data_IF_409525300311
#
_entry.id   IF_409525300311
#
_cell.length_a   1.000
_cell.length_b   1.000
_cell.length_c   1.000
_cell.angle_alpha   90.00
_cell.angle_beta   90.00
_cell.angle_gamma   90.00
#
_symmetry.space_group_name_H-M   'P 1'
#
loop_
_entity.id
_entity.type
_entity.pdbx_description
1 polymer ?
#
# COMPACT_ATOMS: atom_id res chain seq x y z
N UNK A 1 -32.30 -7.89 -38.99
CA UNK A 1 -32.40 -7.29 -37.79
C UNK A 1 -31.95 -7.63 -36.72
N UNK A 2 -31.28 -6.82 -35.68
CA UNK A 2 -30.19 -7.62 -34.60
C UNK A 2 -30.63 -7.41 -33.20
N UNK A 3 -30.68 -8.15 -32.66
CA UNK A 3 -30.77 -8.10 -31.12
C UNK A 3 -29.80 -9.06 -30.63
N UNK A 4 -28.56 -8.62 -30.39
CA UNK A 4 -27.55 -8.99 -29.45
C UNK A 4 -27.76 -8.51 -28.33
N UNK A 5 -28.36 -9.07 -27.07
CA UNK A 5 -28.48 -8.40 -26.24
C UNK A 5 -26.97 -8.23 -25.09
N UNK A 6 -26.66 -8.04 -24.96
CA UNK A 6 -24.93 -8.07 -23.80
C UNK A 6 -25.79 -7.77 -22.55
N UNK A 7 -25.78 -9.35 -22.00
CA UNK A 7 -25.83 -10.02 -20.58
C UNK A 7 -24.14 -9.76 -19.76
N UNK A 8 -23.50 -9.19 -20.37
CA UNK A 8 -22.58 -8.77 -19.50
C UNK A 8 -22.41 -7.40 -18.89
N UNK A 9 -23.78 -7.61 -17.65
CA UNK A 9 -23.52 -6.93 -16.34
C UNK A 9 -22.06 -7.34 -15.69
N UNK A 10 -20.99 -6.58 -16.08
CA UNK A 10 -20.08 -6.48 -14.81
C UNK A 10 -20.67 -6.29 -13.39
N UNK A 11 -20.80 -6.77 -12.19
CA UNK A 11 -21.33 -7.23 -11.18
C UNK A 11 -20.75 -5.98 -10.67
N UNK A 12 -20.71 -4.51 -10.95
CA UNK A 12 -20.72 -3.49 -10.03
C UNK A 12 -20.88 -3.45 -8.93
N UNK A 13 -20.11 -3.86 -8.07
CA UNK A 13 -20.50 -3.81 -6.59
C UNK A 13 -21.11 -1.98 -6.06
N UNK A 14 -22.44 -2.28 -5.30
CA UNK A 14 -22.65 -0.89 -5.01
C UNK A 14 -22.08 -0.42 -3.67
N UNK A 15 -21.51 1.11 -3.49
CA UNK A 15 -21.22 1.43 -2.01
C UNK A 15 -21.74 2.41 -1.15
N UNK A 16 -22.68 1.77 -0.10
CA UNK A 16 -23.49 2.28 0.91
C UNK A 16 -22.63 3.26 2.03
N UNK A 17 -22.45 4.60 2.25
CA UNK A 17 -21.93 5.76 3.65
C UNK A 17 -22.89 6.19 4.06
N UNK A 18 -23.30 5.68 5.09
CA UNK A 18 -24.56 6.41 6.46
C UNK A 18 -23.53 7.13 7.23
N UNK A 19 -22.30 8.03 6.91
CA UNK A 19 -21.85 9.06 7.75
C UNK A 19 -21.10 9.92 6.84
N UNK A 20 -19.80 10.23 7.69
CA UNK A 20 -19.46 11.51 6.72
C UNK A 20 -18.17 10.61 6.00
N UNK A 21 -17.65 11.12 4.93
CA UNK A 21 -16.26 10.25 4.63
C UNK A 21 -15.67 11.53 4.79
N UNK A 22 -14.15 11.16 4.75
CA UNK A 22 -12.71 12.24 5.01
C UNK A 22 -11.71 11.48 4.62
N UNK A 23 -11.37 12.19 3.77
CA UNK A 23 -10.43 11.44 2.63
C UNK A 23 -10.56 9.99 1.91
N UNK A 24 -9.76 9.18 1.20
CA UNK A 24 -9.70 7.91 0.59
C UNK A 24 -9.90 7.62 -0.76
N UNK A 25 -9.96 6.47 -1.46
CA UNK A 25 -10.81 6.31 -2.75
C UNK A 25 -11.93 5.36 -2.62
N UNK A 26 -12.39 5.47 -3.77
CA UNK A 26 -13.73 4.47 -3.95
C UNK A 26 -13.63 4.59 -5.45
N UNK A 27 -13.80 2.98 -5.50
CA UNK A 27 -13.72 2.43 -7.02
C UNK A 27 -14.66 1.17 -7.32
N UNK A 28 -15.47 1.07 -8.44
CA UNK A 28 -16.24 0.28 -8.79
C UNK A 28 -16.81 -0.08 -10.04
N UNK A 29 -16.71 -1.64 -10.55
CA UNK A 29 -16.64 -1.98 -11.50
C UNK A 29 -15.34 -2.87 -11.34
N UNK A 30 -15.64 -4.32 -12.39
CA UNK A 30 -14.31 -5.24 -12.73
C UNK A 30 -12.97 -4.23 -13.15
N UNK A 31 -12.27 -5.32 -12.57
CA UNK A 31 -10.86 -4.37 -12.29
C UNK A 31 -11.00 -2.69 -11.95
N UNK A 32 -11.30 -2.63 -11.04
CA UNK A 32 -11.25 -1.38 -10.57
C UNK A 32 -10.27 -1.44 -9.29
N UNK A 33 -9.46 -0.24 -9.29
CA UNK A 33 -8.10 0.00 -8.58
C UNK A 33 -8.37 1.31 -7.50
N UNK A 34 -8.80 1.13 -6.22
CA UNK A 34 -8.77 2.20 -5.20
C UNK A 34 -7.68 2.49 -4.35
N UNK A 35 -6.58 3.43 -5.00
CA UNK A 35 -5.92 3.97 -3.40
C UNK A 35 -5.69 5.35 -2.85
N UNK A 36 -5.79 5.34 -1.63
CA UNK A 36 -5.29 6.15 -0.96
C UNK A 36 -3.92 6.25 0.38
N UNK A 37 -3.61 7.15 0.83
CA UNK A 37 -2.21 7.02 1.69
C UNK A 37 -2.65 7.50 2.88
N UNK A 38 -2.51 6.96 3.80
CA UNK A 38 -2.37 7.73 5.44
C UNK A 38 -1.13 7.84 6.02
N UNK A 39 -1.07 8.90 6.66
CA UNK A 39 -0.11 9.03 7.90
C UNK A 39 -0.27 8.11 9.01
N UNK A 40 1.34 7.70 9.41
CA UNK A 40 1.67 6.45 10.34
C UNK A 40 0.86 6.19 11.70
N UNK A 41 1.10 7.74 12.48
CA UNK A 41 0.01 7.29 13.83
C UNK A 41 -1.43 7.86 13.58
N UNK A 42 -1.64 7.14 12.54
CA UNK A 42 -3.69 7.38 12.46
C UNK A 42 -4.27 6.94 13.82
N UNK A 43 -3.37 5.52 14.82
CA UNK A 43 -3.64 4.71 15.56
C UNK A 43 -3.84 6.31 16.48
N UNK A 44 -3.30 7.39 16.47
CA UNK A 44 -3.76 8.39 17.60
C UNK A 44 -4.71 9.40 17.87
N UNK A 45 -5.73 8.99 16.93
CA UNK A 45 -6.66 9.70 16.77
C UNK A 45 -7.91 8.89 18.03
N UNK A 46 -8.09 9.43 18.78
CA UNK A 46 -9.20 9.26 20.44
C UNK A 46 -10.35 9.14 19.07
N UNK A 47 -10.82 8.13 19.70
CA UNK A 47 -12.88 8.07 19.12
C UNK A 47 -13.21 9.29 19.53
N UNK A 48 -13.57 10.10 19.02
CA UNK A 48 -14.33 11.23 19.38
C UNK A 48 -15.36 10.67 20.35
N UNK A 49 -15.55 10.44 22.15
CA UNK A 49 -16.45 9.91 22.70
C UNK A 49 -17.86 10.91 22.75
N UNK A 50 -18.05 11.82 21.99
CA UNK A 50 -19.56 12.26 21.91
C UNK A 50 -19.87 11.95 20.45
N UNK A 51 -19.88 11.28 19.95
CA UNK A 51 -21.02 11.10 18.50
C UNK A 51 -21.69 9.64 18.46
N UNK A 52 -22.57 9.30 19.04
CA UNK A 52 -22.86 8.11 18.76
C UNK A 52 -23.75 8.19 17.61
N UNK A 53 -23.22 7.86 16.71
CA UNK A 53 -24.13 7.55 15.32
C UNK A 53 -25.39 6.82 15.80
N UNK A 54 -26.07 6.99 15.63
CA UNK A 54 -27.76 6.36 15.76
C UNK A 54 -27.35 5.20 14.50
N UNK A 55 -27.80 3.79 14.96
CA UNK A 55 -27.51 2.68 14.22
C UNK A 55 -28.12 3.08 12.95
N UNK A 56 -27.79 3.48 11.95
CA UNK A 56 -28.34 3.90 10.28
C UNK A 56 -29.10 2.46 10.25
N UNK A 57 -30.76 2.42 10.16
CA UNK A 57 -30.95 1.81 9.51
C UNK A 57 -29.98 0.84 8.37
N UNK A 58 -29.72 -0.29 8.58
CA UNK A 58 -28.89 -1.22 7.28
C UNK A 58 -29.83 -1.29 6.15
N UNK A 59 -29.55 -0.86 4.68
CA UNK A 59 -29.97 -0.28 3.80
C UNK A 59 -31.11 -1.80 3.52
N UNK A 60 -32.32 -1.24 3.21
CA UNK A 60 -33.25 -2.41 3.05
C UNK A 60 -33.27 -2.69 1.50
N UNK A 61 -32.73 -3.82 1.08
CA UNK A 61 -32.89 -4.25 -0.42
C UNK A 61 -31.74 -5.38 -0.52
N UNK A 62 -31.49 -5.95 -1.65
CA UNK A 62 -31.02 -6.85 -2.13
C UNK A 62 -29.50 -6.75 -2.39
N UNK A 63 -28.65 -6.70 -1.43
CA UNK A 63 -27.18 -6.71 -1.46
C UNK A 63 -26.69 -7.43 -2.11
N UNK A 64 -26.64 -7.16 -3.85
CA UNK A 64 -26.08 -7.96 -4.96
C UNK A 64 -24.42 -8.12 -4.13
N UNK A 65 -24.20 -9.77 -4.52
CA UNK A 65 -22.94 -10.10 -3.91
C UNK A 65 -21.56 -8.79 -4.55
N UNK A 66 -20.88 -8.42 -3.67
CA UNK A 66 -20.05 -7.04 -3.84
C UNK A 66 -20.41 -5.74 -3.21
N UNK A 67 -21.51 -5.86 -2.94
CA UNK A 67 -21.65 -4.69 -2.32
C UNK A 67 -21.20 -4.19 -0.64
N UNK A 68 -20.63 -3.20 -0.56
CA UNK A 68 -20.14 -2.51 0.56
C UNK A 68 -20.86 -1.51 1.19
N UNK A 69 -21.22 -1.56 2.88
CA UNK A 69 -22.22 -0.72 3.58
C UNK A 69 -21.18 -0.52 4.72
N UNK A 70 -20.90 1.08 4.83
CA UNK A 70 -20.69 1.65 5.90
C UNK A 70 -21.57 2.38 7.29
N UNK A 71 -21.82 1.64 8.42
CA UNK A 71 -23.13 1.98 9.35
C UNK A 71 -22.49 3.56 9.66
N UNK A 72 -21.75 4.44 9.10
CA UNK A 72 -21.05 5.57 9.77
C UNK A 72 -20.06 6.48 9.37
N UNK A 73 -19.37 7.33 10.15
CA UNK A 73 -18.18 8.49 9.81
C UNK A 73 -16.73 7.66 9.09
N UNK A 74 -16.11 7.23 7.71
CA UNK A 74 -15.01 6.94 7.29
C UNK A 74 -13.97 8.04 7.12
N UNK A 75 -13.17 7.47 7.29
CA UNK A 75 -11.75 8.09 7.12
C UNK A 75 -10.78 7.34 6.62
N UNK A 76 -10.29 8.10 5.69
CA UNK A 76 -9.37 7.24 4.37
C UNK A 76 -9.45 5.80 4.27
N UNK A 77 -10.63 5.44 3.94
CA UNK A 77 -10.66 4.09 3.68
C UNK A 77 -10.51 4.02 1.62
N UNK A 78 -10.01 2.34 1.31
CA UNK A 78 -9.51 2.33 -0.33
C UNK A 78 -10.91 1.00 -0.24
N UNK A 79 -11.62 1.53 -1.01
CA UNK A 79 -13.00 0.25 -1.23
C UNK A 79 -13.33 0.66 -3.11
N UNK A 80 -12.93 -0.83 -3.20
CA UNK A 80 -12.64 -1.06 -4.53
C UNK A 80 -13.84 -2.68 -5.00
N UNK A 81 -14.79 -2.66 -5.62
CA UNK A 81 -15.73 -3.39 -5.91
C UNK A 81 -15.93 -3.74 -6.98
N UNK A 82 -16.17 -5.17 -6.95
CA UNK A 82 -16.43 -5.82 -8.94
C UNK A 82 -15.56 -6.88 -8.92
N UNK A 83 -15.05 -7.82 -9.79
CA UNK A 83 -14.69 -8.95 -10.21
C UNK A 83 -13.36 -8.49 -10.48
N UNK A 84 -12.06 -9.09 -9.80
CA UNK A 84 -10.55 -8.32 -9.73
C UNK A 84 -10.31 -7.12 -9.38
N UNK A 85 -11.06 -6.62 -8.59
CA UNK A 85 -10.69 -5.14 -8.23
C UNK A 85 -9.63 -5.15 -6.86
N UNK A 86 -8.82 -4.16 -6.69
CA UNK A 86 -8.14 -4.24 -6.13
C UNK A 86 -7.83 -2.76 -4.77
N UNK A 87 -8.13 -2.59 -3.65
CA UNK A 87 -8.24 -1.75 -2.68
C UNK A 87 -6.83 -1.18 -2.07
N UNK A 88 -6.22 -0.38 -1.87
CA UNK A 88 -4.74 -0.53 -1.49
C UNK A 88 -4.86 0.79 -0.21
N UNK A 89 -4.12 0.73 0.99
CA UNK A 89 -4.00 2.26 1.42
C UNK A 89 -2.52 2.19 1.69
N UNK A 90 -1.35 2.97 1.32
CA UNK A 90 -0.16 3.12 1.84
C UNK A 90 -0.39 3.91 3.05
N UNK A 91 0.56 3.72 3.79
CA UNK A 91 1.12 4.54 5.05
C UNK A 91 2.58 5.04 4.29
N UNK A 92 2.25 6.22 4.38
CA UNK A 92 3.19 7.55 4.13
C UNK A 92 3.90 7.24 5.80
N UNK A 93 5.24 7.01 5.96
CA UNK A 93 6.16 7.41 7.14
C UNK A 93 6.22 8.60 7.26
N UNK A 94 6.15 8.92 9.14
CA UNK A 94 6.20 9.90 9.53
C UNK A 94 7.59 10.04 9.24
N UNK A 95 8.29 9.48 9.38
CA UNK A 95 9.98 9.73 9.99
C UNK A 95 10.58 9.95 8.41
N UNK A 96 10.92 10.97 8.25
CA UNK A 96 11.59 11.52 7.02
C UNK A 96 12.59 10.55 6.77
N UNK A 97 13.17 9.87 7.22
CA UNK A 97 14.34 9.24 7.34
C UNK A 97 14.02 7.73 6.60
N UNK A 98 12.49 7.13 6.80
CA UNK A 98 11.89 6.17 6.38
C UNK A 98 11.32 6.39 5.25
N UNK A 99 10.94 7.81 4.91
CA UNK A 99 10.44 8.04 3.29
C UNK A 99 11.32 7.99 2.82
N UNK A 100 13.01 9.02 2.81
CA UNK A 100 13.95 8.92 2.11
C UNK A 100 14.69 7.41 1.87
N UNK A 101 13.99 6.43 2.93
CA UNK A 101 14.80 5.06 2.29
C UNK A 101 13.83 4.71 1.59
N UNK A 102 12.39 4.86 1.51
CA UNK A 102 11.28 4.04 0.54
C UNK A 102 11.91 5.12 -0.80
N UNK A 103 12.17 6.20 -0.91
CA UNK A 103 12.41 6.43 -2.35
C UNK A 103 13.54 6.21 -3.17
N UNK A 104 14.61 5.70 -1.92
CA UNK A 104 16.14 5.05 -2.38
C UNK A 104 15.90 3.56 -2.73
N UNK A 105 15.56 2.83 -2.30
CA UNK A 105 14.54 1.41 -2.33
C UNK A 105 13.68 1.54 -4.14
N UNK A 106 12.82 2.39 -4.47
CA UNK A 106 12.21 2.83 -5.26
C UNK A 106 13.44 2.43 -6.62
N UNK A 107 14.29 3.68 -6.01
CA UNK A 107 15.61 3.82 -7.00
C UNK A 107 16.12 2.82 -7.66
N UNK A 108 16.67 2.15 -6.41
CA UNK A 108 17.47 0.94 -6.74
C UNK A 108 16.96 -0.45 -7.28
N UNK A 109 15.49 -0.50 -7.06
CA UNK A 109 14.60 -1.12 -7.62
C UNK A 109 14.80 -1.07 -9.06
N UNK A 110 14.24 -0.03 -9.71
CA UNK A 110 14.36 0.29 -10.99
C UNK A 110 15.41 0.35 -11.83
N UNK A 111 16.72 0.36 -10.69
CA UNK A 111 18.46 -0.31 -11.67
C UNK A 111 18.45 -1.42 -11.75
N UNK A 112 17.83 -2.36 -10.97
CA UNK A 112 18.05 -3.99 -10.82
C UNK A 112 17.60 -4.37 -12.11
N UNK A 113 16.82 -4.39 -13.19
CA UNK A 113 16.39 -4.99 -14.05
C UNK A 113 17.45 -4.40 -15.30
N UNK A 114 18.15 -2.95 -15.09
CA UNK A 114 19.03 -3.16 -16.27
C UNK A 114 20.39 -3.76 -16.10
N UNK A 115 20.84 -4.15 -15.24
CA UNK A 115 21.81 -5.68 -14.63
C UNK A 115 21.61 -6.70 -15.15
N UNK A 116 22.59 -7.67 -15.23
CA UNK A 116 22.53 -9.14 -15.64
C UNK A 116 21.94 -9.84 -14.64
N UNK A 117 20.49 -10.52 -14.81
CA UNK A 117 20.04 -11.84 -14.24
C UNK A 117 20.32 -12.65 -13.15
N UNK A 118 21.29 -12.38 -12.32
CA UNK A 118 21.53 -13.23 -11.43
C UNK A 118 21.57 -13.30 -10.36
N UNK A 119 21.44 -14.89 -9.45
CA UNK A 119 20.64 -15.33 -8.10
C UNK A 119 20.93 -13.94 -7.16
N UNK A 120 21.79 -13.32 -7.55
CA UNK A 120 22.27 -12.21 -6.16
C UNK A 120 21.64 -11.39 -6.07
N UNK A 121 21.30 -10.79 -7.93
CA UNK A 121 20.42 -9.84 -8.09
C UNK A 121 18.76 -9.92 -7.25
N UNK A 122 18.11 -11.41 -7.92
CA UNK A 122 16.93 -12.10 -7.54
C UNK A 122 16.83 -11.40 -6.33
N UNK A 123 18.11 -12.15 -5.45
CA UNK A 123 18.04 -12.01 -3.65
C UNK A 123 17.59 -10.98 -3.27
N UNK A 124 18.78 -9.57 -3.90
CA UNK A 124 18.33 -8.08 -3.71
C UNK A 124 17.20 -7.53 -4.18
N UNK A 125 16.25 -7.42 -4.96
CA UNK A 125 15.40 -7.73 -5.41
C UNK A 125 14.17 -7.95 -4.25
N UNK A 126 14.09 -9.23 -3.69
CA UNK A 126 13.28 -9.71 -3.14
C UNK A 126 13.18 -9.06 -1.92
N UNK A 127 14.51 -8.50 -1.11
CA UNK A 127 14.76 -8.04 0.26
C UNK A 127 14.13 -6.48 0.07
N UNK A 128 14.80 -6.07 -0.68
CA UNK A 128 14.32 -4.30 -1.19
C UNK A 128 12.48 -4.47 -1.49
N UNK A 129 11.91 -5.56 -1.96
CA UNK A 129 10.26 -5.47 -1.76
C UNK A 129 10.17 -5.98 -0.60
N UNK A 130 10.55 -6.53 -0.09
CA UNK A 130 10.29 -6.71 1.46
C UNK A 130 10.15 -5.62 2.37
N UNK A 131 11.32 -4.36 2.06
CA UNK A 131 11.35 -3.58 2.63
C UNK A 131 10.26 -2.38 2.36
N UNK A 132 10.35 -2.54 0.87
CA UNK A 132 9.33 -1.05 0.27
C UNK A 132 7.51 -1.80 1.17
N UNK A 133 7.70 -2.97 0.84
CA UNK A 133 6.28 -3.16 1.69
C UNK A 133 6.07 -3.04 2.84
N UNK A 134 6.92 -3.10 3.62
CA UNK A 134 7.10 -2.81 5.42
C UNK A 134 6.58 -1.67 5.35
N UNK A 135 7.56 -0.55 4.80
CA UNK A 135 7.64 0.45 4.69
C UNK A 135 6.00 1.50 4.21
N UNK A 136 5.70 1.11 3.62
CA UNK A 136 4.56 1.20 2.12
C UNK A 136 3.15 0.72 3.11
N UNK A 137 3.33 -0.27 4.06
CA UNK A 137 2.12 -0.51 4.88
C UNK A 137 2.24 -0.46 6.20
N UNK A 138 3.44 -0.06 6.96
CA UNK A 138 3.78 0.59 8.55
C UNK A 138 4.33 1.38 9.22
N UNK A 139 4.71 2.53 7.73
CA UNK A 139 5.51 3.46 7.90
C UNK A 139 7.18 3.30 8.87
N UNK A 140 7.05 1.56 8.89
CA UNK A 140 8.86 1.79 9.33
C UNK A 140 8.70 0.01 8.67
N UNK A 141 10.32 -0.29 9.06
CA UNK A 141 11.29 -1.06 8.77
C UNK A 141 11.85 -1.78 9.90
N UNK A 142 11.38 -3.33 9.72
CA UNK A 142 12.18 -4.10 10.68
C UNK A 142 13.27 -3.90 11.05
N UNK A 143 14.33 -4.16 12.13
CA UNK A 143 15.49 -3.86 12.27
C UNK A 143 16.59 -5.08 11.99
N UNK A 144 15.50 -6.59 11.46
CA UNK A 144 16.46 -7.51 11.50
C UNK A 144 16.49 -7.54 9.83
N UNK A 145 15.40 -7.15 9.47
CA UNK A 145 15.13 -6.30 7.58
C UNK A 145 16.43 -5.35 7.34
N UNK A 146 16.58 -4.19 7.75
CA UNK A 146 17.20 -3.43 7.59
C UNK A 146 18.88 -3.82 7.82
N UNK A 147 18.99 -4.79 8.53
CA UNK A 147 20.22 -5.66 9.29
C UNK A 147 20.80 -5.73 7.59
N UNK A 148 19.60 -7.25 7.05
CA UNK A 148 20.59 -7.80 5.84
C UNK A 148 20.18 -7.24 4.55
N UNK A 149 19.78 -6.12 4.72
CA UNK A 149 19.65 -5.30 3.34
C UNK A 149 21.38 -4.58 3.52
N UNK A 150 21.85 -3.83 4.75
CA UNK A 150 22.98 -3.33 5.03
C UNK A 150 24.12 -4.30 4.47
N UNK A 151 23.95 -5.40 5.16
CA UNK A 151 25.37 -6.61 4.98
C UNK A 151 25.17 -6.98 3.59
N UNK A 152 24.29 -7.14 2.72
CA UNK A 152 24.12 -7.30 1.24
C UNK A 152 24.44 -6.22 0.17
N UNK A 153 24.32 -5.08 0.82
CA UNK A 153 24.63 -3.64 0.04
C UNK A 153 26.06 -3.10 0.05
N UNK A 154 26.50 -3.74 1.34
CA UNK A 154 27.88 -2.85 1.93
C UNK A 154 28.84 -2.99 0.69
N UNK A 155 29.53 -2.23 0.48
CA UNK A 155 30.59 -2.31 0.14
C UNK A 155 31.62 -3.26 -0.11
N UNK A 156 31.75 -3.97 -1.07
CA UNK A 156 32.55 -5.13 -0.65
C UNK A 156 32.01 -6.53 -0.71
N UNK A 157 30.54 -6.35 -0.56
CA UNK A 157 29.84 -8.07 -0.51
C UNK A 157 29.14 -8.70 -1.63
N UNK A 158 29.08 -7.42 -2.44
CA UNK A 158 27.88 -7.68 -3.54
C UNK A 158 28.42 -6.76 -5.33
N UNK A 159 28.80 -7.33 -6.21
CA UNK A 159 28.33 -6.59 -7.50
C UNK A 159 27.93 -5.40 -7.83
N UNK A 160 26.98 -5.27 -6.24
CA UNK A 160 25.63 -4.11 -6.59
C UNK A 160 26.35 -3.28 -5.35
N UNK A 161 27.19 -3.46 -4.80
CA UNK A 161 28.26 -2.61 -3.86
C UNK A 161 28.76 -1.27 -4.51
N UNK A 162 29.14 -1.04 -5.39
CA UNK A 162 29.70 -0.62 -6.32
C UNK A 162 28.58 0.82 -6.94
N UNK A 163 27.43 0.22 -7.20
CA UNK A 163 26.48 0.98 -7.36
C UNK A 163 25.90 2.15 -6.19
N UNK A 164 26.34 3.72 -6.73
CA UNK A 164 26.26 4.81 -5.80
C UNK A 164 25.08 4.64 -5.23
N UNK A 165 23.56 4.30 -6.05
CA UNK A 165 22.38 4.18 -4.92
C UNK A 165 22.18 2.88 -3.71
N UNK A 166 23.10 1.86 -4.44
CA UNK A 166 23.14 0.75 -3.29
C UNK A 166 24.28 1.22 -1.99
N UNK A 167 25.27 2.17 -2.31
CA UNK A 167 25.83 2.66 -1.19
C UNK A 167 25.35 3.75 -0.12
N UNK A 168 24.42 4.63 -0.87
CA UNK A 168 23.52 5.32 -0.12
C UNK A 168 22.93 4.61 0.57
N UNK A 169 21.73 3.28 -0.28
CA UNK A 169 20.88 2.51 0.66
C UNK A 169 21.27 2.16 1.68
N UNK A 170 22.29 1.37 1.49
CA UNK A 170 23.11 0.73 2.95
C UNK A 170 23.89 1.10 4.26
N UNK A 171 24.26 2.79 3.59
CA UNK A 171 24.62 4.20 4.75
C UNK A 171 23.68 4.03 5.75
N UNK A 172 22.06 4.69 4.77
CA UNK A 172 20.63 5.11 5.14
C UNK A 172 19.90 3.78 6.34
N UNK A 173 20.22 2.63 5.75
CA UNK A 173 19.99 1.29 6.73
C UNK A 173 21.15 1.18 7.80
N UNK A 174 22.44 1.51 7.69
CA UNK A 174 22.96 1.51 9.22
C UNK A 174 22.48 2.73 9.77
N UNK A 175 22.14 3.76 9.54
CA UNK A 175 21.49 4.68 10.86
C UNK A 175 20.42 4.81 11.42
N UNK A 176 19.47 3.48 10.79
CA UNK A 176 18.37 3.56 11.26
C UNK A 176 18.53 1.99 12.37
N UNK A 177 19.65 1.47 12.13
CA UNK A 177 20.19 0.29 13.33
C UNK A 177 20.85 1.08 14.35
N UNK A 178 21.42 2.62 14.67
CA UNK A 178 22.04 3.09 15.52
C UNK A 178 20.98 4.12 16.35
#
# INVERSE_FOLDING_TARGET
MTHTNDDDRTDAGSVFIGGSVRGGAFSTGAGSDARTSAPASRNDVPPRPDRQVAPWPAPVGDHSAGSVVIGGDAEGLSIATGDNSTARTDVTPEDERFQELLEQIRLLRGQLPLLADTSEVTVVETELAEAELAITQSGIADQGLLRRLWERLSPGNTALGALASAVTLADMARRLLT
#
